data_IF_640514228024
#
_entry.id   IF_640514228024
#
_cell.length_a   1.000
_cell.length_b   1.000
_cell.length_c   1.000
_cell.angle_alpha   90.00
_cell.angle_beta   90.00
_cell.angle_gamma   90.00
#
_symmetry.space_group_name_H-M   'P 1'
#
loop_
_entity.id
_entity.type
_entity.pdbx_description
1 polymer ?
#
# COMPACT_ATOMS: atom_id res chain seq x y z
N UNK A 1 20.85 12.58 -3.22
CA UNK A 1 21.11 11.69 -2.41
C UNK A 1 19.82 11.84 -0.98
N UNK A 2 19.72 10.84 -1.61
CA UNK A 2 18.32 10.05 -0.88
C UNK A 2 18.45 8.79 0.60
N UNK A 3 18.49 9.67 1.61
CA UNK A 3 19.17 8.58 2.62
C UNK A 3 18.12 8.20 3.61
N UNK A 4 17.86 6.80 3.38
CA UNK A 4 16.88 6.15 4.09
C UNK A 4 17.95 5.45 5.23
N UNK A 5 17.00 5.64 6.46
CA UNK A 5 17.73 4.87 7.67
C UNK A 5 16.51 4.41 7.82
N UNK A 6 17.14 3.07 8.12
CA UNK A 6 16.20 2.05 8.16
C UNK A 6 16.28 1.36 10.24
N UNK A 7 15.80 1.49 10.55
CA UNK A 7 15.80 1.20 11.63
C UNK A 7 14.59 0.23 12.58
N UNK A 8 14.65 -0.97 12.59
CA UNK A 8 14.13 -2.46 13.31
C UNK A 8 13.77 -1.95 15.14
N UNK A 9 12.48 -2.59 15.60
CA UNK A 9 12.05 -3.16 16.56
C UNK A 9 11.71 -4.62 16.60
N UNK A 10 12.18 -5.67 17.30
CA UNK A 10 11.91 -6.49 17.51
C UNK A 10 11.62 -7.13 18.95
N UNK A 11 10.70 -7.64 19.18
CA UNK A 11 10.17 -7.68 20.78
C UNK A 11 11.02 -8.91 21.46
N UNK A 12 11.16 -9.06 22.68
CA UNK A 12 12.33 -9.35 23.62
C UNK A 12 11.57 -10.71 23.96
N UNK A 13 11.82 -11.72 23.60
CA UNK A 13 11.84 -13.12 24.44
C UNK A 13 12.16 -14.14 23.77
N UNK A 14 13.18 -14.76 24.05
CA UNK A 14 14.01 -15.89 23.45
C UNK A 14 14.74 -16.07 22.17
N UNK A 15 15.18 -14.75 22.51
CA UNK A 15 17.01 -14.97 21.34
C UNK A 15 17.78 -15.96 21.84
N UNK A 16 17.94 -17.33 22.01
CA UNK A 16 18.89 -18.25 22.45
C UNK A 16 19.51 -18.16 21.42
N UNK A 17 21.02 -17.14 21.83
CA UNK A 17 22.23 -17.47 20.83
C UNK A 17 22.71 -17.64 19.41
N UNK A 18 21.58 -16.72 18.73
CA UNK A 18 22.29 -16.87 16.94
C UNK A 18 21.83 -15.50 17.48
N UNK A 19 22.97 -15.02 16.60
CA UNK A 19 23.58 -13.63 15.87
C UNK A 19 22.48 -13.79 14.37
N UNK A 20 21.20 -13.23 14.46
CA UNK A 20 20.62 -13.06 13.04
C UNK A 20 21.40 -12.06 12.31
N UNK A 21 21.41 -12.27 11.01
CA UNK A 21 21.70 -11.38 9.70
C UNK A 21 20.29 -11.02 8.98
N UNK A 22 20.71 -9.85 8.81
CA UNK A 22 19.15 -9.52 8.18
C UNK A 22 19.71 -8.29 6.66
N UNK A 23 18.91 -8.14 5.55
CA UNK A 23 18.70 -7.08 5.20
C UNK A 23 17.59 -6.94 4.67
N UNK A 24 17.59 -5.49 4.05
CA UNK A 24 16.22 -4.48 4.12
C UNK A 24 16.59 -4.55 1.92
N UNK A 25 15.65 -5.34 1.34
CA UNK A 25 15.16 -4.73 0.10
C UNK A 25 13.84 -3.74 -0.28
N UNK A 26 14.31 -2.86 -1.26
CA UNK A 26 13.36 -1.65 -1.11
C UNK A 26 12.75 -1.90 -3.02
N UNK A 27 11.80 -1.72 -2.93
CA UNK A 27 11.23 -1.80 -4.05
C UNK A 27 10.05 -0.55 -4.35
N UNK A 28 10.33 0.06 -5.84
CA UNK A 28 8.86 0.97 -6.30
C UNK A 28 8.57 0.63 -7.76
N UNK A 29 6.92 0.84 -7.57
CA UNK A 29 6.60 0.35 -9.07
C UNK A 29 7.03 -0.71 -9.90
N UNK A 30 7.29 -2.09 -8.94
CA UNK A 30 7.49 -3.41 -9.37
C UNK A 30 8.87 -3.41 -9.93
N UNK A 31 9.79 -2.76 -9.69
CA UNK A 31 10.91 -2.10 -9.71
C UNK A 31 11.71 -2.82 -8.39
N UNK A 32 13.03 -3.30 -8.22
CA UNK A 32 14.04 -3.61 -7.15
C UNK A 32 15.02 -2.42 -7.27
N UNK A 33 14.95 -1.33 -6.24
CA UNK A 33 15.80 -0.37 -6.36
C UNK A 33 17.04 -0.48 -5.56
N UNK A 34 16.71 -1.35 -5.06
CA UNK A 34 18.39 -2.00 -4.33
C UNK A 34 18.08 -2.63 -3.03
N UNK A 35 19.16 -3.38 -2.57
CA UNK A 35 19.78 -4.30 -1.13
C UNK A 35 20.39 -3.62 -0.36
N UNK A 36 20.09 -3.63 0.95
CA UNK A 36 20.69 -2.92 1.90
C UNK A 36 22.16 -3.81 2.06
N UNK A 37 23.53 -3.19 2.97
CA UNK A 37 24.44 -4.27 3.68
C UNK A 37 23.63 -5.14 4.35
N UNK A 38 24.10 -6.19 4.36
CA UNK A 38 23.95 -7.18 5.39
C UNK A 38 24.43 -6.56 7.04
N UNK A 39 23.04 -6.60 8.00
CA UNK A 39 23.02 -6.19 9.60
C UNK A 39 22.86 -7.11 10.39
N UNK A 40 23.36 -7.20 11.64
CA UNK A 40 23.69 -7.85 12.58
C UNK A 40 22.68 -7.65 13.16
N UNK A 41 21.26 -8.40 13.93
CA UNK A 41 19.97 -7.91 14.95
C UNK A 41 21.45 -7.83 16.08
N UNK A 42 20.17 -6.64 16.84
CA UNK A 42 21.75 -6.70 17.85
C UNK A 42 20.39 -7.44 19.04
N UNK A 43 20.74 -7.54 20.09
CA UNK A 43 19.96 -8.18 21.13
C UNK A 43 18.96 -8.04 21.89
N UNK A 44 18.75 -6.30 21.87
CA UNK A 44 17.75 -6.02 21.78
C UNK A 44 16.03 -6.00 20.72
N UNK A 45 16.69 -6.59 19.73
CA UNK A 45 15.94 -6.43 18.66
C UNK A 45 16.26 -5.56 17.19
N UNK A 46 16.95 -5.11 17.56
CA UNK A 46 17.26 -3.64 16.84
C UNK A 46 17.95 -4.01 15.53
N UNK A 47 18.04 -3.88 14.40
CA UNK A 47 19.12 -3.59 13.13
C UNK A 47 19.03 -2.08 12.75
N UNK A 48 20.23 -1.93 12.40
CA UNK A 48 20.44 -0.30 11.83
C UNK A 48 21.29 -0.73 10.13
N UNK A 49 20.45 -0.66 9.18
CA UNK A 49 21.29 -0.68 8.05
C UNK A 49 21.73 0.74 7.15
N UNK A 50 21.49 1.67 7.60
CA UNK A 50 22.33 2.65 6.97
C UNK A 50 22.23 2.82 5.37
N UNK A 51 21.52 2.31 5.00
CA UNK A 51 21.32 2.19 3.35
C UNK A 51 20.10 3.23 2.67
N UNK A 52 20.90 4.14 1.88
CA UNK A 52 20.64 4.82 0.86
C UNK A 52 19.90 4.50 -0.79
N UNK A 53 18.22 4.79 -1.32
CA UNK A 53 18.82 3.99 -2.71
C UNK A 53 17.51 5.52 -3.13
N UNK A 54 17.78 5.54 -4.25
CA UNK A 54 16.98 6.61 -5.12
C UNK A 54 16.56 5.67 -6.53
N UNK A 55 15.19 6.36 -6.80
CA UNK A 55 14.64 6.59 -8.32
C UNK A 55 14.84 7.88 -9.06
N UNK A 56 14.80 7.90 -10.38
CA UNK A 56 14.04 9.04 -11.06
C UNK A 56 12.77 9.82 -11.45
N UNK A 57 12.71 10.69 -10.64
CA UNK A 57 11.54 11.03 -10.75
C UNK A 57 11.34 12.09 -12.06
N UNK A 58 10.32 12.15 -13.00
CA UNK A 58 10.13 11.85 -14.32
C UNK A 58 8.39 12.54 -14.85
N UNK A 59 7.90 13.64 -14.94
CA UNK A 59 6.85 14.22 -15.52
C UNK A 59 6.15 13.11 -16.57
N UNK A 60 7.27 13.21 -17.77
CA UNK A 60 6.61 12.48 -18.65
C UNK A 60 6.82 10.75 -18.77
N UNK A 61 7.65 10.29 -17.59
CA UNK A 61 8.80 9.06 -17.24
C UNK A 61 7.79 8.24 -16.64
N UNK A 62 8.06 6.62 -15.92
CA UNK A 62 7.43 5.69 -15.61
C UNK A 62 7.48 6.17 -13.84
N UNK A 63 7.62 7.56 -13.61
CA UNK A 63 7.44 7.68 -12.01
C UNK A 63 6.74 8.73 -11.64
N UNK A 64 6.21 9.10 -13.18
CA UNK A 64 5.43 10.49 -13.31
C UNK A 64 4.69 10.96 -12.03
N UNK A 65 4.02 11.80 -11.58
CA UNK A 65 3.71 12.45 -10.78
C UNK A 65 2.10 11.54 -10.07
N UNK A 66 1.83 10.83 -10.81
CA UNK A 66 0.19 10.35 -11.12
C UNK A 66 0.66 9.00 -10.36
N UNK A 67 2.12 8.38 -11.08
CA UNK A 67 2.39 7.23 -10.14
C UNK A 67 2.91 6.90 -9.14
N UNK A 68 3.59 8.37 -8.24
CA UNK A 68 3.94 8.72 -7.19
C UNK A 68 2.57 8.75 -5.97
N UNK A 69 1.69 9.62 -6.38
CA UNK A 69 0.19 9.49 -5.38
C UNK A 69 -0.16 7.85 -5.12
N UNK A 70 0.18 6.82 -6.24
CA UNK A 70 -0.71 5.51 -6.39
C UNK A 70 -0.32 4.83 -5.81
N UNK A 71 1.30 4.71 -6.01
CA UNK A 71 2.33 4.05 -5.70
C UNK A 71 3.12 4.11 -4.74
N UNK A 72 2.77 3.38 -3.21
CA UNK A 72 3.77 3.01 -1.59
C UNK A 72 4.82 2.48 -2.55
N UNK A 73 5.99 2.90 -1.46
CA UNK A 73 7.44 2.20 -1.50
C UNK A 73 7.15 0.62 -0.75
N UNK A 74 7.68 -0.27 -1.35
CA UNK A 74 7.26 -1.90 -0.51
C UNK A 74 8.93 -1.95 0.18
N UNK A 75 8.88 -2.30 1.08
CA UNK A 75 10.32 -2.73 1.76
C UNK A 75 9.98 -4.05 2.43
N UNK A 76 11.14 -5.00 2.05
CA UNK A 76 10.82 -6.08 2.66
C UNK A 76 12.83 -6.51 3.53
N UNK A 77 12.32 -6.65 4.72
CA UNK A 77 13.00 -6.99 5.43
C UNK A 77 13.52 -8.85 5.04
N UNK A 78 15.00 -9.27 4.98
CA UNK A 78 15.24 -10.98 4.48
C UNK A 78 15.81 -11.13 5.25
N UNK A 79 15.90 -12.26 6.07
CA UNK A 79 17.09 -12.73 7.01
C UNK A 79 18.23 -13.58 5.97
N UNK A 80 19.35 -13.46 6.37
CA UNK A 80 20.68 -14.34 5.40
C UNK A 80 20.65 -14.98 6.85
N UNK A 81 20.88 -16.28 5.80
CA UNK A 81 21.67 -17.64 6.48
C UNK A 81 22.94 -17.91 5.95
N UNK A 82 24.24 -17.80 6.51
CA UNK A 82 25.55 -18.14 6.20
C UNK A 82 25.55 -19.24 5.14
N UNK A 83 26.45 -18.82 4.16
CA UNK A 83 26.77 -20.14 3.68
C UNK A 83 27.40 -21.63 4.42
N UNK A 84 27.10 -22.40 4.45
CA UNK A 84 27.80 -23.65 5.54
C UNK A 84 28.50 -24.39 4.20
N UNK A 85 29.09 -25.42 5.06
CA UNK A 85 30.14 -26.33 4.18
C UNK A 85 29.30 -26.87 3.28
N UNK A 86 28.10 -27.32 3.08
CA UNK A 86 27.70 -27.71 1.84
C UNK A 86 26.21 -26.97 1.49
N UNK A 87 25.80 -26.08 1.66
CA UNK A 87 24.49 -25.63 1.35
C UNK A 87 24.90 -24.09 0.89
N UNK A 88 24.41 -23.80 -0.45
CA UNK A 88 24.52 -22.15 -0.89
C UNK A 88 23.95 -21.21 0.48
N UNK A 89 24.15 -19.78 0.42
CA UNK A 89 23.34 -18.52 1.10
C UNK A 89 21.84 -18.74 0.82
N UNK A 90 21.35 -18.67 1.97
CA UNK A 90 19.53 -18.74 1.78
C UNK A 90 18.81 -17.84 2.64
N UNK A 91 18.40 -16.42 1.42
CA UNK A 91 17.91 -15.46 1.78
C UNK A 91 16.25 -15.83 1.88
N UNK A 92 15.44 -15.24 2.43
CA UNK A 92 14.29 -15.48 3.58
C UNK A 92 13.41 -14.60 3.34
N UNK A 93 12.29 -14.07 3.08
CA UNK A 93 11.71 -13.48 3.58
C UNK A 93 10.75 -13.44 4.72
N UNK A 94 11.23 -12.44 5.86
CA UNK A 94 10.87 -12.32 7.21
C UNK A 94 9.58 -11.54 7.65
N UNK A 95 9.84 -10.15 6.89
CA UNK A 95 8.33 -9.06 6.83
C UNK A 95 8.54 -8.30 5.97
N UNK A 96 7.58 -7.67 5.80
CA UNK A 96 7.32 -6.82 4.47
C UNK A 96 6.51 -4.83 5.33
N UNK A 97 6.89 -4.07 5.06
CA UNK A 97 6.42 -2.70 5.37
C UNK A 97 6.30 -1.56 3.94
N UNK A 98 5.17 -1.09 4.48
CA UNK A 98 4.55 -0.12 2.92
C UNK A 98 4.90 1.46 3.54
N UNK A 99 5.28 2.38 2.42
CA UNK A 99 5.37 3.83 2.97
C UNK A 99 4.85 4.18 2.20
N UNK A 100 4.14 5.01 2.34
CA UNK A 100 3.27 6.19 1.58
C UNK A 100 3.98 7.19 1.49
N UNK A 101 4.32 7.82 -0.04
CA UNK A 101 4.75 8.87 -1.14
C UNK A 101 3.84 10.30 -0.63
N UNK A 102 2.64 10.21 -0.80
CA UNK A 102 2.00 11.11 -0.83
C UNK A 102 2.28 12.45 0.15
N UNK A 103 2.59 12.31 1.77
CA UNK A 103 3.27 13.32 2.38
C UNK A 103 4.67 14.08 1.66
N UNK A 104 4.82 13.57 0.42
CA UNK A 104 6.09 14.64 0.12
C UNK A 104 5.38 15.59 -1.34
N UNK A 105 4.23 15.30 -1.34
CA UNK A 105 3.41 15.89 -2.55
C UNK A 105 2.52 17.17 -1.72
N UNK A 106 2.65 17.19 -0.43
CA UNK A 106 1.60 18.35 0.79
C UNK A 106 2.42 19.67 0.97
N UNK A 107 3.60 19.98 -0.54
CA UNK A 107 3.94 20.82 -0.98
C UNK A 107 4.85 21.76 -0.09
N UNK A 108 5.06 21.35 1.61
CA UNK A 108 5.93 21.90 2.56
C UNK A 108 7.23 21.09 3.11
N UNK A 109 7.46 20.19 2.64
CA UNK A 109 8.61 19.16 2.89
C UNK A 109 9.35 19.01 1.94
N UNK A 110 10.40 18.93 1.73
CA UNK A 110 11.43 18.08 1.06
C UNK A 110 11.86 16.64 1.84
N UNK A 111 11.38 16.14 2.68
CA UNK A 111 11.56 15.03 3.75
C UNK A 111 10.72 14.52 4.30
N UNK A 112 10.19 13.29 4.93
CA UNK A 112 9.76 13.12 6.19
C UNK A 112 10.06 12.09 6.49
N UNK A 113 10.04 11.63 7.47
CA UNK A 113 10.33 10.22 7.96
C UNK A 113 9.07 9.94 8.65
N UNK A 114 8.81 8.43 9.07
CA UNK A 114 7.62 7.58 9.25
C UNK A 114 8.02 6.33 9.77
N UNK A 115 7.41 5.40 10.85
CA UNK A 115 7.56 4.49 11.09
C UNK A 115 6.89 3.73 10.48
N UNK A 116 6.81 2.84 9.64
CA UNK A 116 6.49 2.13 9.06
C UNK A 116 6.32 0.44 9.87
N UNK A 117 4.95 0.00 9.78
CA UNK A 117 4.80 -1.43 10.69
C UNK A 117 5.18 -2.55 9.93
N UNK A 118 6.01 -3.22 10.17
CA UNK A 118 6.02 -4.40 9.51
C UNK A 118 5.13 -5.40 9.72
N UNK A 119 5.53 -6.78 8.88
CA UNK A 119 4.17 -7.16 9.25
C UNK A 119 4.70 -8.75 8.47
N UNK A 120 4.40 -9.72 9.62
CA UNK A 120 4.87 -10.86 9.05
C UNK A 120 4.72 -11.34 7.37
N UNK A 121 5.49 -12.43 7.05
CA UNK A 121 5.26 -13.72 5.71
C UNK A 121 5.34 -14.63 6.23
N UNK A 122 4.09 -15.38 6.02
CA UNK A 122 3.05 -16.44 6.74
C UNK A 122 4.20 -17.71 6.47
N UNK A 123 4.73 -17.98 5.35
CA UNK A 123 5.66 -19.14 4.90
C UNK A 123 7.28 -18.64 5.51
N UNK A 124 7.89 -18.89 6.25
CA UNK A 124 8.90 -18.24 7.42
C UNK A 124 9.24 -19.21 8.10
N UNK A 125 9.87 -20.56 7.69
CA UNK A 125 9.77 -21.48 8.69
C UNK A 125 10.56 -21.92 10.06
N UNK A 126 11.02 -20.36 10.19
CA UNK A 126 11.46 -19.61 11.82
C UNK A 126 10.34 -19.59 12.57
N UNK A 127 9.46 -20.68 12.77
CA UNK A 127 8.42 -20.48 13.93
C UNK A 127 9.28 -19.74 15.18
N UNK A 128 8.21 -18.74 15.37
CA UNK A 128 8.91 -18.05 16.93
C UNK A 128 9.39 -16.28 16.13
N UNK A 129 8.41 -15.70 15.28
CA UNK A 129 8.43 -14.50 15.57
C UNK A 129 6.74 -13.96 16.22
N UNK A 130 6.87 -14.06 17.08
CA UNK A 130 5.49 -13.79 17.62
C UNK A 130 5.96 -12.08 17.41
N UNK A 131 5.15 -11.49 16.01
CA UNK A 131 5.19 -10.16 15.82
C UNK A 131 3.45 -9.45 16.61
N UNK A 132 3.48 -9.64 18.03
CA UNK A 132 2.00 -9.35 18.74
C UNK A 132 2.84 -8.37 19.73
N UNK A 133 2.71 -7.02 19.07
CA UNK A 133 3.28 -5.54 19.62
C UNK A 133 4.80 -5.22 18.48
N UNK A 134 4.08 -3.81 17.67
CA UNK A 134 4.92 -3.12 17.33
C UNK A 134 6.11 -3.27 16.89
N UNK A 135 6.99 -3.97 15.67
CA UNK A 135 7.48 -3.66 15.29
C UNK A 135 7.36 -2.83 13.67
N UNK A 136 8.42 -2.12 13.48
CA UNK A 136 8.43 -1.26 12.43
C UNK A 136 9.95 -1.19 12.04
N UNK A 137 9.82 -0.29 10.73
CA UNK A 137 11.18 0.07 10.13
C UNK A 137 11.14 1.89 10.00
N UNK A 138 11.47 2.69 10.61
CA UNK A 138 11.37 4.17 10.48
C UNK A 138 12.54 4.14 8.80
N UNK A 139 11.86 5.16 8.49
CA UNK A 139 12.07 5.23 7.14
C UNK A 139 12.23 6.68 6.82
N UNK A 140 13.07 7.32 6.47
CA UNK A 140 13.51 8.42 5.80
C UNK A 140 12.83 8.28 4.26
N UNK A 141 12.11 9.33 3.79
CA UNK A 141 12.23 9.61 2.46
C UNK A 141 12.49 10.95 1.84
N UNK A 142 13.43 11.26 0.91
CA UNK A 142 13.33 12.69 0.45
C UNK A 142 13.44 13.10 -0.63
N UNK A 143 13.35 14.08 -1.20
CA UNK A 143 13.57 14.31 -2.66
C UNK A 143 14.46 15.79 -2.46
N UNK A 144 14.96 15.82 -3.70
CA UNK A 144 16.07 17.22 -3.79
C UNK A 144 15.18 18.68 -4.26
N UNK A 145 14.54 18.78 -5.06
CA UNK A 145 12.87 19.79 -4.97
C UNK A 145 12.13 19.35 -4.71
N UNK A 146 11.18 20.47 -4.32
CA UNK A 146 9.75 20.10 -4.40
C UNK A 146 8.72 19.51 -5.38
N UNK A 147 8.42 18.31 -5.21
CA UNK A 147 7.58 17.55 -6.37
C UNK A 147 6.62 18.68 -7.24
N UNK A 148 6.06 19.68 -6.18
CA UNK A 148 5.04 20.45 -6.88
C UNK A 148 5.19 21.99 -6.23
N UNK A 149 4.97 23.14 -6.88
CA UNK A 149 5.54 23.88 -6.09
C UNK A 149 4.12 24.85 -5.55
N UNK A 150 4.56 26.00 -4.64
CA UNK A 150 3.13 25.94 -3.99
C UNK A 150 1.83 26.74 -4.71
N UNK A 151 2.12 26.81 -5.79
CA UNK A 151 1.06 27.35 -6.73
C UNK A 151 0.64 26.55 -7.19
N UNK A 152 1.29 25.39 -7.60
CA UNK A 152 0.53 23.87 -7.87
C UNK A 152 -0.04 23.52 -6.94
N UNK A 153 0.57 23.79 -6.13
CA UNK A 153 -0.41 22.81 -4.60
C UNK A 153 -1.68 23.27 -4.18
N UNK A 154 -1.31 24.97 -4.34
CA UNK A 154 -2.47 25.53 -3.90
C UNK A 154 -3.83 25.83 -5.02
N UNK A 155 -3.60 25.73 -6.23
CA UNK A 155 -4.28 25.16 -7.55
C UNK A 155 -5.13 24.36 -7.62
N UNK A 156 -3.84 23.18 -7.71
CA UNK A 156 -4.28 22.00 -7.99
C UNK A 156 -5.71 21.10 -6.70
N UNK A 157 -6.04 20.11 -7.15
CA UNK A 157 -6.86 19.43 -6.27
C UNK A 157 -6.51 17.86 -5.92
N UNK A 158 -6.57 17.79 -5.22
CA UNK A 158 -5.29 16.12 -4.52
C UNK A 158 -6.71 15.42 -4.56
N UNK A 159 -7.55 14.78 -5.11
CA UNK A 159 -8.61 13.91 -4.84
C UNK A 159 -8.45 12.15 -4.79
N UNK A 160 -9.32 11.67 -3.74
CA UNK A 160 -9.44 10.20 -3.26
C UNK A 160 -10.10 9.55 -3.42
N UNK A 161 -10.52 8.69 -4.52
CA UNK A 161 -11.23 7.72 -5.09
C UNK A 161 -11.10 6.92 -4.42
N UNK A 162 -11.74 6.00 -3.56
CA UNK A 162 -12.35 3.98 -3.13
C UNK A 162 -13.38 3.96 -3.85
N UNK A 163 -13.42 2.97 -4.23
CA UNK A 163 -14.36 2.34 -5.13
C UNK A 163 -14.70 0.94 -3.73
N UNK A 164 -15.96 0.44 -3.04
CA UNK A 164 -15.39 -0.39 -2.18
C UNK A 164 -16.38 -1.59 -2.71
N UNK A 165 -17.50 -1.41 -3.67
CA UNK A 165 -18.02 -2.34 -4.22
C UNK A 165 -19.28 -2.52 -5.26
N UNK A 166 -18.83 -3.16 -6.24
CA UNK A 166 -19.95 -3.27 -7.38
C UNK A 166 -20.95 -4.00 -6.96
N UNK A 167 -22.26 -3.88 -7.09
CA UNK A 167 -23.56 -5.34 -6.77
C UNK A 167 -24.47 -5.59 -8.06
N UNK A 168 -25.07 -6.41 -8.40
CA UNK A 168 -25.52 -6.77 -9.36
C UNK A 168 -24.23 -7.41 -10.78
N UNK A 169 -23.22 -8.04 -10.57
CA UNK A 169 -22.68 -7.79 -11.28
C UNK A 169 -22.65 -9.21 -12.32
N UNK A 170 -22.63 -9.69 -13.53
CA UNK A 170 -22.85 -10.05 -14.77
C UNK A 170 -22.97 -11.88 -13.86
N UNK A 171 -23.41 -12.79 -14.75
CA UNK A 171 -23.54 -13.78 -13.77
C UNK A 171 -22.32 -14.60 -14.74
N UNK A 172 -21.59 -13.88 -15.37
CA UNK A 172 -20.20 -14.98 -16.12
C UNK A 172 -19.04 -14.45 -15.09
N UNK A 173 -19.19 -13.71 -13.84
CA UNK A 173 -18.45 -13.55 -12.87
C UNK A 173 -18.51 -14.90 -11.88
N UNK A 174 -17.12 -15.98 -11.96
CA UNK A 174 -16.81 -16.98 -10.99
C UNK A 174 -16.20 -16.36 -9.86
N UNK A 175 -16.74 -17.05 -8.89
CA UNK A 175 -15.38 -17.00 -7.66
C UNK A 175 -13.92 -17.38 -7.31
N UNK A 176 -13.66 -18.35 -8.34
CA UNK A 176 -12.39 -18.88 -8.78
C UNK A 176 -11.50 -17.94 -9.06
N UNK A 177 -12.05 -17.05 -10.09
CA UNK A 177 -10.75 -16.32 -11.04
C UNK A 177 -11.06 -14.54 -10.27
N UNK A 178 -9.79 -14.15 -9.88
CA UNK A 178 -9.32 -12.80 -10.00
C UNK A 178 -10.37 -12.19 -10.89
N UNK A 179 -11.05 -11.38 -10.47
CA UNK A 179 -11.83 -10.22 -11.25
C UNK A 179 -11.49 -8.90 -11.55
N UNK A 180 -11.41 -8.34 -12.42
CA UNK A 180 -10.78 -7.24 -13.29
C UNK A 180 -12.14 -6.16 -13.37
N UNK A 181 -12.30 -5.18 -13.04
CA UNK A 181 -13.49 -4.29 -13.70
C UNK A 181 -12.81 -2.93 -14.01
N UNK A 182 -13.26 -2.51 -14.64
CA UNK A 182 -12.83 -1.44 -15.16
C UNK A 182 -13.89 -0.53 -14.51
N UNK A 183 -13.79 0.44 -14.28
CA UNK A 183 -14.72 1.45 -13.98
C UNK A 183 -14.37 2.98 -13.97
N UNK A 184 -14.49 3.64 -15.61
CA UNK A 184 -14.56 4.78 -15.89
C UNK A 184 -15.71 6.14 -15.10
N UNK A 185 -14.55 6.38 -14.45
CA UNK A 185 -15.21 7.98 -13.88
C UNK A 185 -14.84 8.99 -14.15
N UNK A 186 -15.66 9.61 -15.19
CA UNK A 186 -15.82 11.52 -15.19
C UNK A 186 -15.66 12.28 -13.91
N UNK A 187 -14.54 12.57 -14.06
CA UNK A 187 -14.15 13.43 -12.69
C UNK A 187 -13.52 14.78 -13.68
N UNK A 188 -14.32 15.98 -13.09
CA UNK A 188 -14.37 17.44 -13.77
C UNK A 188 -13.26 17.99 -14.00
N UNK A 189 -12.05 17.74 -14.76
CA UNK A 189 -10.98 18.16 -15.19
C UNK A 189 -11.34 19.67 -15.55
N UNK A 190 -11.09 20.39 -15.10
CA UNK A 190 -10.71 21.84 -15.88
C UNK A 190 -10.38 21.60 -16.97
N UNK A 191 -10.90 21.39 -18.67
CA UNK A 191 -10.14 21.64 -20.02
C UNK A 191 -9.51 20.29 -20.47
N UNK A 192 -10.38 19.35 -20.44
CA UNK A 192 -9.86 18.30 -21.17
C UNK A 192 -8.92 17.24 -20.82
N UNK A 193 -8.99 16.04 -20.20
CA UNK A 193 -9.35 14.46 -20.53
C UNK A 193 -10.21 13.84 -19.78
N UNK A 194 -10.39 12.56 -20.08
CA UNK A 194 -11.04 11.60 -19.36
C UNK A 194 -9.91 10.83 -18.81
N UNK A 195 -10.15 10.55 -17.43
CA UNK A 195 -9.01 9.90 -16.58
C UNK A 195 -10.08 8.89 -16.26
N UNK A 196 -9.38 7.38 -16.88
CA UNK A 196 -10.41 5.94 -16.61
C UNK A 196 -9.49 5.33 -15.69
N UNK A 197 -10.19 4.93 -14.39
CA UNK A 197 -9.70 4.73 -13.29
C UNK A 197 -10.06 2.74 -13.41
N UNK A 198 -9.12 2.01 -13.14
CA UNK A 198 -8.81 0.80 -12.96
C UNK A 198 -8.37 0.03 -11.61
N UNK A 199 -9.28 -0.42 -11.75
CA UNK A 199 -10.10 -1.13 -10.42
C UNK A 199 -9.19 -3.09 -10.75
N UNK A 200 -7.74 -3.48 -9.98
CA UNK A 200 -7.57 -4.64 -10.66
C UNK A 200 -7.75 -5.70 -8.80
N UNK A 201 -7.81 -6.67 -9.28
CA UNK A 201 -7.86 -8.37 -8.12
C UNK A 201 -9.26 -8.27 -7.36
N UNK A 202 -10.25 -8.10 -7.91
CA UNK A 202 -11.66 -8.00 -7.07
C UNK A 202 -12.29 -9.27 -6.94
N UNK A 203 -12.62 -9.41 -5.51
CA UNK A 203 -12.63 -10.60 -5.15
C UNK A 203 -14.45 -10.93 -4.76
N UNK A 204 -15.34 -11.53 -5.81
CA UNK A 204 -16.80 -11.97 -5.69
C UNK A 204 -16.78 -12.56 -4.67
N UNK A 205 -18.10 -12.28 -3.87
CA UNK A 205 -18.78 -12.35 -2.41
C UNK A 205 -20.25 -13.07 -2.73
N UNK A 206 -20.08 -13.90 -2.34
CA UNK A 206 -21.44 -14.81 -2.29
C UNK A 206 -22.72 -14.12 -1.77
N UNK A 207 -23.78 -14.08 -2.22
CA UNK A 207 -25.31 -12.94 -1.95
C UNK A 207 -25.27 -13.24 -0.99
N UNK A 208 -25.82 -12.04 -0.22
CA UNK A 208 -26.51 -11.96 1.09
C UNK A 208 -25.05 -11.84 2.02
N UNK A 209 -23.89 -11.85 1.72
CA UNK A 209 -22.74 -11.47 2.89
C UNK A 209 -22.13 -10.03 2.85
N UNK A 210 -23.27 -9.30 4.02
CA UNK A 210 -22.56 -7.79 3.80
C UNK A 210 -20.94 -8.28 4.22
N UNK A 211 -20.26 -7.14 3.68
CA UNK A 211 -18.76 -7.11 4.47
C UNK A 211 -18.51 -6.02 5.75
N UNK A 212 -17.71 -6.73 6.46
CA UNK A 212 -17.74 -6.07 7.96
C UNK A 212 -17.33 -5.16 8.27
N UNK A 213 -18.03 -3.97 8.88
CA UNK A 213 -17.90 -2.50 8.94
C UNK A 213 -17.23 -2.36 10.42
N UNK A 214 -16.27 -1.36 10.71
CA UNK A 214 -15.11 -0.74 9.80
C UNK A 214 -14.31 -1.91 8.67
N UNK A 215 -14.53 -1.61 7.77
CA UNK A 215 -13.10 -2.35 7.14
C UNK A 215 -11.54 -1.68 6.77
N UNK A 216 -10.50 -2.10 6.72
CA UNK A 216 -9.61 -1.29 6.16
C UNK A 216 -9.66 -0.59 4.91
N UNK A 217 -8.59 0.56 4.41
CA UNK A 217 -8.59 0.37 2.90
C UNK A 217 -7.34 -0.17 2.61
N UNK A 218 -7.10 -1.00 1.21
CA UNK A 218 -5.90 -1.30 0.71
C UNK A 218 -4.76 -0.22 -0.61
N UNK A 219 -3.92 -0.74 -0.22
CA UNK A 219 -3.11 0.04 -1.49
C UNK A 219 -3.03 -0.70 -2.87
N UNK A 220 -3.23 -0.03 -3.90
CA UNK A 220 -3.46 -0.70 -5.01
C UNK A 220 -1.75 -1.11 -5.70
N UNK A 221 -1.41 -2.67 -5.15
CA UNK A 221 -0.18 -3.26 -5.00
C UNK A 221 -0.95 -4.62 -5.53
N UNK A 222 -0.04 -5.41 -6.28
CA UNK A 222 -0.05 -6.48 -6.33
C UNK A 222 -0.18 -7.80 -5.23
N UNK A 223 -0.25 -8.96 -5.87
CA UNK A 223 0.37 -9.93 -4.20
C UNK A 223 1.02 -9.61 -4.10
N UNK A 224 1.29 -9.18 -2.46
CA UNK A 224 2.56 -9.21 -1.63
C UNK A 224 2.85 -9.99 -1.02
N UNK A 225 4.17 -10.58 -0.17
CA UNK A 225 4.31 -11.36 0.31
C UNK A 225 3.92 -11.71 1.68
N UNK A 226 3.29 -10.36 2.38
CA UNK A 226 2.73 -9.99 3.44
C UNK A 226 1.29 -9.44 3.07
N UNK A 227 -0.11 -9.80 3.02
CA UNK A 227 -1.03 -9.41 3.18
C UNK A 227 -1.47 -8.18 3.46
N UNK A 228 -1.36 -8.29 5.21
CA UNK A 228 -1.33 -7.40 5.86
C UNK A 228 -0.79 -6.03 5.85
N UNK A 229 0.28 -6.15 4.73
CA UNK A 229 0.83 -4.65 4.64
C UNK A 229 0.09 -4.12 3.46
N UNK A 230 -0.56 -4.67 3.03
CA UNK A 230 -1.78 -4.01 2.22
C UNK A 230 -2.55 -2.84 2.15
N UNK A 231 -3.12 -2.80 3.95
CA UNK A 231 -3.74 -2.15 4.47
C UNK A 231 -2.99 -0.83 4.91
N UNK A 232 -3.81 0.15 4.22
CA UNK A 232 -3.34 1.63 4.83
C UNK A 232 -3.96 1.89 6.22
N UNK A 233 -2.37 2.37 6.90
CA UNK A 233 -2.96 2.69 8.14
C UNK A 233 -3.69 3.72 8.27
N UNK A 234 -4.05 3.31 9.53
CA UNK A 234 -5.76 4.31 9.73
C UNK A 234 -6.76 5.15 8.81
N UNK A 235 -7.01 4.12 7.69
CA UNK A 235 -7.74 4.38 6.99
C UNK A 235 -8.70 3.06 6.85
N UNK A 236 -9.98 3.55 7.18
CA UNK A 236 -10.90 2.98 7.18
C UNK A 236 -12.95 3.41 6.30
N UNK A 237 -13.35 2.24 5.92
CA UNK A 237 -14.35 2.01 5.65
C UNK A 237 -15.42 1.80 6.19
N UNK A 238 -15.84 3.16 6.92
CA UNK A 238 -16.67 3.04 8.29
C UNK A 238 -18.21 2.76 8.02
N UNK A 239 -18.66 2.59 7.15
CA UNK A 239 -19.74 2.62 6.32
C UNK A 239 -20.49 4.16 6.71
N UNK A 240 -21.95 4.56 6.54
CA UNK A 240 -22.25 5.36 6.89
C UNK A 240 -23.66 5.86 6.25
N UNK A 241 -25.02 6.14 7.18
CA UNK A 241 -26.29 6.72 6.95
C UNK A 241 -26.36 7.02 5.70
N UNK A 242 -26.83 6.56 4.79
CA UNK A 242 -27.39 6.61 3.45
C UNK A 242 -27.78 8.55 3.35
N UNK A 243 -28.54 8.66 4.21
CA UNK A 243 -29.42 9.65 4.32
C UNK A 243 -28.53 11.52 4.84
N UNK A 244 -27.20 10.64 5.00
CA UNK A 244 -25.85 11.63 5.23
C UNK A 244 -24.96 11.92 3.63
N UNK A 245 -25.15 11.14 2.84
CA UNK A 245 -24.74 11.19 1.42
C UNK A 245 -25.28 12.10 0.83
N UNK A 246 -24.55 13.05 0.41
CA UNK A 246 -24.94 13.65 -0.86
C UNK A 246 -24.78 13.30 -2.59
N UNK A 247 -25.73 12.92 -2.51
CA UNK A 247 -25.92 12.50 -4.06
C UNK A 247 -27.52 12.82 -4.61
N UNK A 248 -27.60 12.76 -5.55
CA UNK A 248 -28.83 12.95 -6.49
C UNK A 248 -29.52 11.63 -6.41
N UNK A 249 -29.37 10.15 -6.61
CA UNK A 249 -30.01 9.41 -5.98
C UNK A 249 -31.66 9.40 -5.46
N UNK A 250 -32.88 8.99 -6.80
CA UNK A 250 -34.43 9.09 -6.25
C UNK A 250 -34.18 7.97 -5.15
N UNK A 251 -35.22 8.04 -4.43
CA UNK A 251 -36.10 7.34 -3.30
C UNK A 251 -36.07 6.10 -4.18
N UNK A 252 -36.29 5.60 -5.22
CA UNK A 252 -36.42 4.29 -5.63
C UNK A 252 -34.90 3.31 -6.15
N UNK A 253 -33.83 4.79 -6.54
CA UNK A 253 -32.76 4.60 -6.64
C UNK A 253 -32.51 3.81 -4.97
N UNK A 254 -32.02 4.15 -4.32
CA UNK A 254 -31.79 4.36 -2.65
C UNK A 254 -32.51 2.96 -2.32
N UNK A 255 -33.55 2.54 -2.67
CA UNK A 255 -34.65 0.94 -2.21
C UNK A 255 -33.58 0.10 -2.77
N UNK A 256 -33.58 0.37 -4.16
CA UNK A 256 -32.83 -0.57 -5.19
C UNK A 256 -31.19 -1.15 -4.58
N UNK A 257 -30.73 -0.16 -4.38
CA UNK A 257 -29.52 0.20 -3.87
C UNK A 257 -29.55 -1.13 -2.67
N UNK A 258 -30.39 -0.87 -1.37
CA UNK A 258 -30.34 -1.59 -0.36
C UNK A 258 -30.74 -2.80 -0.66
N UNK A 259 -31.73 -3.15 -1.78
CA UNK A 259 -32.00 -4.48 -2.38
C UNK A 259 -30.90 -5.32 -2.27
N UNK A 260 -30.08 -4.69 -3.40
CA UNK A 260 -28.86 -4.99 -3.70
C UNK A 260 -27.80 -5.79 -2.90
N UNK A 261 -27.70 -4.72 -1.99
CA UNK A 261 -26.63 -4.99 -0.89
C UNK A 261 -27.21 -6.09 -0.26
N UNK A 262 -28.42 -6.31 -0.09
CA UNK A 262 -28.89 -7.79 0.90
C UNK A 262 -29.35 -8.89 0.16
N UNK A 263 -28.98 -8.92 -1.01
CA UNK A 263 -29.49 -10.04 -2.04
C UNK A 263 -29.08 -10.33 -3.11
N UNK A 264 -27.68 -9.79 -3.34
CA UNK A 264 -27.37 -10.18 -4.30
C UNK A 264 -25.36 -10.08 -4.31
N UNK A 265 -24.64 -10.76 -5.06
CA UNK A 265 -23.32 -10.67 -4.91
C UNK A 265 -22.55 -10.12 -5.35
N UNK A 266 -21.70 -9.45 -4.73
CA UNK A 266 -20.69 -8.24 -4.83
C UNK A 266 -19.50 -8.12 -4.75
N UNK A 267 -19.00 -7.99 -6.23
CA UNK A 267 -16.96 -7.60 -5.80
C UNK A 267 -16.71 -6.72 -5.65
N UNK A 268 -15.72 -6.69 -4.43
CA UNK A 268 -15.63 -5.09 -3.45
C UNK A 268 -14.34 -5.25 -4.61
N UNK A 269 -13.79 -4.27 -4.07
CA UNK A 269 -12.53 -3.41 -4.66
C UNK A 269 -12.15 -2.68 -3.18
N UNK A 270 -11.24 -2.31 -2.99
CA UNK A 270 -10.66 -1.47 -2.27
C UNK A 270 -8.92 -1.03 -2.76
N UNK A 271 -9.30 0.12 -3.46
CA UNK A 271 -8.53 0.89 -3.89
C UNK A 271 -8.58 2.72 -3.48
N UNK A 272 -7.54 2.98 -3.22
CA UNK A 272 -7.39 4.61 -3.35
C UNK A 272 -6.73 5.08 -4.34
N UNK A 273 -7.19 5.70 -5.21
CA UNK A 273 -6.40 6.33 -6.33
C UNK A 273 -6.57 7.86 -6.56
N UNK A 274 -5.45 8.27 -6.80
CA UNK A 274 -5.61 10.25 -6.71
C UNK A 274 -5.15 10.53 -7.67
N UNK A 275 -6.10 11.32 -8.51
CA UNK A 275 -5.61 11.90 -9.59
C UNK A 275 -5.14 13.63 -9.00
N UNK A 276 -3.64 13.82 -9.92
CA UNK A 276 -2.84 14.86 -9.67
C UNK A 276 -3.56 15.70 -10.86
N UNK A 277 -4.27 17.13 -10.55
CA UNK A 277 -4.09 17.79 -11.53
C UNK A 277 -3.02 18.72 -11.02
N UNK A 278 -2.17 18.64 -12.19
CA UNK A 278 -1.31 20.01 -12.09
C UNK A 278 -2.02 21.18 -12.97
N UNK A 279 -1.67 22.56 -12.40
CA UNK A 279 -2.42 23.90 -13.02
C UNK A 279 -1.55 23.72 -14.57
N UNK A 280 -2.36 24.17 -15.70
CA UNK A 280 -2.11 24.59 -16.81
C UNK A 280 -0.66 25.94 -16.90
#
# INVERSE_FOLDING_TARGET
>A
KDTTKAYTQVPHKTLKSKVLVTLVRVEYNGAVLGDSPKAGVLPDGTAEYDFSTSFEYSPDGPNSLDVLVQKPLLLTVLEVVPKEKKKPERITPLGQAVVDLLPLLQGTTLNFTVFAPLYAVSASPSEIFIFVSQGGLEVTVSTKELLLSATQFSSGNLLSITLEAVYSVPDAFTADTQQNCMVCLQIPAAGEKEFPLLFKNGILKADGKNEPLPRPKHWPLGPILAPDALNIPNSFIVGGPYEDEDGELTKSERAQRGSCGTRKGAVSWMLLQWPCEGPE
#
